data_IF_825970052145
#
_entry.id   IF_825970052145
#
_cell.length_a   1.000
_cell.length_b   1.000
_cell.length_c   1.000
_cell.angle_alpha   90.00
_cell.angle_beta   90.00
_cell.angle_gamma   90.00
#
_symmetry.space_group_name_H-M   'P 1'
#
loop_
_entity.id
_entity.type
_entity.pdbx_description
1 polymer ?
#
# COMPACT_ATOMS: atom_id res chain seq x y z
N UNK A 1 35.93 -5.91 -2.72
CA UNK A 1 37.37 -5.29 -2.81
C UNK A 1 37.31 -4.15 -3.70
N UNK A 2 38.13 -3.12 -3.46
CA UNK A 2 37.74 -1.90 -3.70
C UNK A 2 36.83 -0.89 -4.27
N UNK A 3 36.96 0.15 -3.58
CA UNK A 3 35.73 1.19 -3.39
C UNK A 3 36.67 2.30 -3.78
N UNK A 4 35.95 3.40 -4.95
CA UNK A 4 36.66 5.12 -4.70
C UNK A 4 35.56 5.94 -4.68
N UNK A 5 35.71 7.12 -3.21
CA UNK A 5 35.28 7.86 -3.18
C UNK A 5 35.42 9.15 -4.39
N UNK A 6 34.16 9.86 -4.77
CA UNK A 6 35.04 11.46 -4.62
C UNK A 6 33.39 12.80 -3.99
N UNK A 7 34.10 13.26 -3.12
CA UNK A 7 33.59 14.37 -2.70
C UNK A 7 32.89 15.72 -3.74
N UNK A 8 31.97 15.87 -2.88
CA UNK A 8 31.67 17.45 -2.60
C UNK A 8 31.91 18.66 -3.85
N UNK A 9 30.53 19.20 -3.19
CA UNK A 9 30.84 21.25 -3.44
C UNK A 9 29.52 21.68 -3.45
N UNK A 10 28.91 22.44 -2.53
CA UNK A 10 28.28 23.18 -2.10
C UNK A 10 28.29 24.68 -2.75
N UNK A 11 27.57 25.58 -3.38
CA UNK A 11 27.21 26.82 -2.75
C UNK A 11 26.56 27.54 -4.01
N UNK A 12 25.14 28.23 -3.34
CA UNK A 12 24.58 29.20 -3.06
C UNK A 12 24.36 29.67 -4.41
N UNK A 13 23.28 30.60 -4.80
CA UNK A 13 23.01 32.05 -5.05
C UNK A 13 21.28 32.04 -4.90
N UNK A 14 21.06 32.87 -4.15
CA UNK A 14 19.82 33.62 -4.41
C UNK A 14 19.86 34.91 -4.57
N UNK A 15 18.92 35.47 -5.44
CA UNK A 15 18.14 36.67 -4.34
C UNK A 15 16.64 37.48 -5.09
N UNK A 16 16.03 37.01 -3.64
CA UNK A 16 15.32 38.32 -3.70
C UNK A 16 14.12 39.14 -4.16
N UNK A 17 13.08 38.71 -3.66
CA UNK A 17 11.69 40.04 -4.03
C UNK A 17 11.34 40.45 -4.85
N UNK A 18 9.42 40.56 -5.43
CA UNK A 18 9.05 42.10 -4.93
C UNK A 18 7.52 41.51 -5.15
N UNK A 19 7.10 42.40 -3.84
CA UNK A 19 5.60 42.51 -3.32
C UNK A 19 4.62 42.93 -4.31
N UNK A 20 3.62 42.09 -3.75
CA UNK A 20 1.56 42.72 -3.79
C UNK A 20 0.72 42.05 -4.35
N UNK A 21 -0.77 41.61 -3.70
CA UNK A 21 -1.13 42.40 -3.01
C UNK A 21 -2.99 42.20 -3.02
N UNK A 22 -3.50 41.66 -1.78
CA UNK A 22 -4.63 42.14 -1.74
C UNK A 22 -5.79 41.54 -1.89
N UNK A 23 -6.58 41.62 -0.87
CA UNK A 23 -7.34 40.77 -0.06
C UNK A 23 -8.78 41.26 -0.94
N UNK A 24 -10.33 40.39 -0.79
CA UNK A 24 -10.71 39.55 -0.15
C UNK A 24 -12.62 39.81 -1.12
N UNK A 25 -13.31 40.08 -0.45
CA UNK A 25 -14.25 38.83 1.00
C UNK A 25 -15.08 38.35 0.58
N UNK A 26 -15.91 37.50 1.95
CA UNK A 26 -17.41 37.49 2.07
C UNK A 26 -17.97 36.25 2.05
N UNK A 27 -17.89 34.99 3.52
CA UNK A 27 -18.91 34.31 3.43
C UNK A 27 -19.43 34.54 5.09
N UNK A 28 -21.02 34.87 4.85
CA UNK A 28 -21.96 35.23 6.05
C UNK A 28 -22.46 34.12 6.96
N UNK A 29 -22.33 34.34 8.22
CA UNK A 29 -22.48 33.21 9.36
C UNK A 29 -23.98 33.67 9.53
N UNK A 30 -24.75 32.85 9.08
CA UNK A 30 -26.14 33.05 10.36
C UNK A 30 -27.20 32.17 9.48
N UNK A 31 -27.61 30.60 10.21
CA UNK A 31 -28.83 30.02 10.19
C UNK A 31 -28.57 28.44 10.27
N UNK A 32 -28.72 27.42 10.92
CA UNK A 32 -30.00 27.50 12.19
C UNK A 32 -30.10 26.66 12.98
N UNK A 33 -30.36 26.54 14.54
CA UNK A 33 -30.92 25.50 15.12
C UNK A 33 -31.73 24.29 14.71
N UNK A 34 -30.77 23.07 14.65
CA UNK A 34 -31.28 22.05 14.90
C UNK A 34 -30.79 20.95 15.68
N UNK A 35 -32.02 20.05 16.36
CA UNK A 35 -32.37 19.32 17.38
C UNK A 35 -31.23 18.34 17.40
N UNK A 36 -31.24 17.41 19.02
CA UNK A 36 -30.07 16.81 20.10
C UNK A 36 -30.52 15.56 19.26
N UNK A 37 -29.99 14.71 18.75
CA UNK A 37 -29.87 13.51 18.18
C UNK A 37 -29.01 12.55 18.72
N UNK A 38 -27.79 13.01 20.47
CA UNK A 38 -27.31 12.16 20.62
C UNK A 38 -26.07 11.43 19.90
N UNK A 39 -25.54 12.17 19.06
CA UNK A 39 -24.86 11.89 17.90
C UNK A 39 -23.13 13.29 18.56
N UNK A 40 -22.11 12.34 19.16
CA UNK A 40 -21.11 13.23 19.88
C UNK A 40 -20.42 14.13 18.62
N UNK A 41 -20.89 15.48 18.26
CA UNK A 41 -19.96 15.70 17.39
C UNK A 41 -18.90 16.09 17.67
N UNK A 42 -17.77 15.60 17.71
CA UNK A 42 -16.07 16.02 18.19
C UNK A 42 -15.87 17.00 17.33
N UNK A 43 -16.11 18.27 18.13
CA UNK A 43 -16.20 19.53 16.70
C UNK A 43 -14.88 20.15 17.83
N UNK A 44 -13.42 19.38 18.36
CA UNK A 44 -12.15 20.18 18.34
C UNK A 44 -11.33 19.48 16.44
N UNK A 45 -10.90 20.92 15.99
CA UNK A 45 -10.03 20.57 15.11
C UNK A 45 -8.29 19.52 15.68
N UNK A 46 -8.24 18.80 16.19
CA UNK A 46 -7.60 17.71 16.82
C UNK A 46 -6.33 18.14 15.85
N UNK A 47 -5.03 18.35 16.06
CA UNK A 47 -3.82 18.02 15.15
C UNK A 47 -4.10 16.57 15.64
N UNK A 48 -3.65 15.27 15.05
CA UNK A 48 -3.39 13.72 15.63
C UNK A 48 -1.37 13.00 15.01
N UNK A 49 -1.14 12.71 15.66
CA UNK A 49 0.08 11.94 15.32
C UNK A 49 0.42 10.92 15.68
N UNK A 50 1.40 9.90 14.78
CA UNK A 50 2.11 8.91 14.80
C UNK A 50 3.52 8.81 15.81
N UNK A 51 3.61 8.10 16.04
CA UNK A 51 5.20 7.98 17.07
C UNK A 51 6.13 6.87 15.82
N UNK A 52 6.78 7.73 14.79
CA UNK A 52 7.51 7.13 14.06
C UNK A 52 9.04 6.42 14.52
N UNK A 53 9.44 7.14 15.81
CA UNK A 53 10.12 7.06 16.51
C UNK A 53 10.63 5.43 17.45
N UNK A 54 11.34 4.97 17.28
CA UNK A 54 11.66 3.76 18.41
C UNK A 54 12.74 3.62 19.27
N UNK A 55 12.45 3.14 20.77
CA UNK A 55 11.42 2.56 20.69
C UNK A 55 10.13 3.48 21.26
N UNK A 56 10.71 4.57 21.69
CA UNK A 56 9.84 5.16 22.08
C UNK A 56 10.24 7.00 22.68
N UNK A 57 9.22 7.96 22.57
CA UNK A 57 9.31 9.14 22.57
C UNK A 57 9.01 9.99 23.89
N UNK A 58 9.74 10.80 24.25
CA UNK A 58 9.63 11.23 26.01
C UNK A 58 8.39 11.95 25.93
N UNK A 59 7.37 12.10 26.40
CA UNK A 59 6.54 12.93 27.42
C UNK A 59 7.16 14.30 28.27
N UNK A 60 6.91 15.36 27.83
CA UNK A 60 7.96 16.67 28.64
C UNK A 60 6.47 17.78 29.36
N UNK A 61 6.67 17.78 30.55
CA UNK A 61 6.03 19.35 30.95
C UNK A 61 6.00 20.28 30.49
N UNK A 62 6.30 20.90 29.47
CA UNK A 62 6.86 22.24 28.80
C UNK A 62 7.19 21.38 27.60
N UNK A 63 7.19 22.47 26.51
CA UNK A 63 7.96 22.33 25.37
C UNK A 63 9.38 22.63 25.43
N UNK A 64 10.34 22.09 25.95
CA UNK A 64 11.51 21.46 26.20
C UNK A 64 12.04 20.37 25.83
N UNK A 65 13.86 20.43 25.52
CA UNK A 65 14.14 19.09 25.95
C UNK A 65 14.57 19.15 27.50
N UNK A 66 14.73 19.93 28.19
CA UNK A 66 14.97 19.86 29.26
C UNK A 66 13.87 19.56 30.60
N UNK A 67 12.94 20.10 30.33
CA UNK A 67 11.93 19.76 30.96
C UNK A 67 11.49 18.56 31.41
N UNK A 68 11.28 18.49 32.69
CA UNK A 68 10.45 17.19 33.33
C UNK A 68 9.88 15.94 32.48
N UNK A 69 10.31 14.96 32.40
CA UNK A 69 9.61 13.49 31.69
C UNK A 69 8.07 13.71 32.78
N UNK A 70 7.59 13.69 32.01
CA UNK A 70 5.86 12.94 32.51
C UNK A 70 5.48 11.75 31.84
N UNK A 71 6.00 11.19 31.13
CA UNK A 71 5.42 10.29 30.51
C UNK A 71 6.14 9.91 29.30
N UNK A 72 5.71 8.66 28.50
CA UNK A 72 6.15 8.34 27.24
C UNK A 72 5.22 7.89 26.21
N UNK A 73 5.63 7.79 24.83
CA UNK A 73 4.62 7.59 23.27
C UNK A 73 5.68 6.31 23.15
N UNK A 74 5.07 4.92 22.92
CA UNK A 74 5.59 4.31 22.30
C UNK A 74 5.75 3.88 20.52
N UNK A 75 6.16 3.70 19.88
CA UNK A 75 6.93 3.51 18.38
C UNK A 75 5.05 2.91 18.02
N UNK A 76 4.26 3.40 16.70
CA UNK A 76 2.60 3.49 16.23
C UNK A 76 2.12 3.94 17.45
N UNK A 77 2.25 4.56 18.32
CA UNK A 77 1.03 5.07 19.27
C UNK A 77 0.45 6.20 18.15
N UNK A 78 -0.91 6.66 18.05
CA UNK A 78 -0.89 7.35 17.59
C UNK A 78 -1.95 8.16 18.90
N UNK A 79 -1.61 9.98 18.90
CA UNK A 79 -2.69 10.54 19.84
C UNK A 79 -2.76 11.74 19.01
N UNK A 80 -4.03 12.59 20.18
CA UNK A 80 -4.46 13.41 19.57
C UNK A 80 -3.58 14.71 20.38
N UNK A 81 -3.03 15.70 19.77
CA UNK A 81 -2.79 17.25 20.08
C UNK A 81 -3.54 18.17 19.46
N UNK A 82 -4.02 19.23 20.76
CA UNK A 82 -4.36 20.27 20.53
C UNK A 82 -3.70 21.43 19.72
N UNK A 83 -2.49 21.41 19.88
CA UNK A 83 -1.58 22.31 19.35
C UNK A 83 -0.08 22.13 19.13
N UNK A 84 0.58 22.78 18.28
CA UNK A 84 1.94 22.87 18.25
C UNK A 84 2.52 24.01 18.31
N UNK A 85 3.36 23.94 18.78
CA UNK A 85 4.51 25.47 19.22
C UNK A 85 5.54 24.60 19.06
N UNK A 86 6.42 25.89 18.55
CA UNK A 86 7.98 25.54 17.76
C UNK A 86 8.59 24.34 18.09
N UNK A 87 8.14 23.43 17.14
CA UNK A 87 7.84 22.47 16.43
C UNK A 87 7.95 21.29 18.45
N UNK A 88 7.17 21.79 18.94
CA UNK A 88 6.62 20.87 20.13
C UNK A 88 4.80 20.40 19.80
N UNK A 89 4.14 19.13 19.96
CA UNK A 89 3.00 19.37 19.79
C UNK A 89 2.61 19.03 21.73
N UNK A 90 1.11 19.56 22.07
CA UNK A 90 0.54 19.96 22.92
C UNK A 90 -0.39 18.49 22.73
N UNK A 91 -0.14 17.33 24.51
CA UNK A 91 -1.26 16.18 23.67
C UNK A 91 -2.57 17.29 24.15
N UNK A 92 -3.68 16.55 23.58
CA UNK A 92 -5.11 16.96 23.92
C UNK A 92 -5.32 16.48 25.35
N UNK A 93 -6.05 17.44 26.17
CA UNK A 93 -6.53 17.03 27.51
C UNK A 93 -6.95 15.71 27.74
N UNK A 94 -7.74 15.38 26.50
CA UNK A 94 -8.28 14.05 26.49
C UNK A 94 -7.36 12.39 26.70
N UNK A 95 -6.01 12.79 26.50
CA UNK A 95 -4.74 12.00 26.37
C UNK A 95 -4.24 11.74 27.06
N UNK A 96 -4.07 12.74 28.42
CA UNK A 96 -3.32 12.97 29.54
C UNK A 96 -3.37 12.22 30.58
N UNK A 97 -4.64 11.58 30.92
CA UNK A 97 -5.19 10.46 32.04
C UNK A 97 -4.49 8.72 31.51
N UNK A 98 -4.42 8.81 30.18
CA UNK A 98 -3.45 7.72 30.19
C UNK A 98 -2.73 7.24 29.69
N UNK A 99 -1.55 8.93 29.22
CA UNK A 99 0.04 8.85 29.15
C UNK A 99 0.70 9.56 29.70
N UNK A 100 0.09 9.98 30.48
CA UNK A 100 0.91 10.99 31.71
C UNK A 100 0.87 10.71 33.60
N UNK A 101 1.53 10.73 34.30
CA UNK A 101 1.74 10.61 35.41
C UNK A 101 0.49 11.49 35.96
N UNK A 102 -0.19 10.89 37.41
CA UNK A 102 -1.54 11.60 38.01
C UNK A 102 -1.41 12.67 38.39
N UNK A 103 -2.17 13.66 37.62
CA UNK A 103 -3.05 14.98 37.92
C UNK A 103 -1.59 16.22 36.74
N UNK A 104 -0.90 15.82 35.63
CA UNK A 104 -0.17 16.61 34.94
C UNK A 104 -1.48 17.34 34.45
N UNK A 105 -1.59 18.70 34.41
CA UNK A 105 -1.76 19.52 33.15
C UNK A 105 -2.12 19.62 31.66
N UNK A 106 -0.78 19.52 31.65
CA UNK A 106 -0.28 19.66 30.48
C UNK A 106 0.79 18.65 29.76
N UNK A 107 0.92 17.95 28.72
CA UNK A 107 2.15 17.10 28.44
C UNK A 107 2.38 17.33 26.94
N UNK A 108 4.24 17.82 26.34
CA UNK A 108 4.38 18.09 25.30
C UNK A 108 5.44 17.01 24.21
N UNK A 109 5.73 16.77 23.27
CA UNK A 109 6.31 16.06 22.59
C UNK A 109 7.16 16.43 21.35
N UNK A 110 8.47 16.49 21.40
CA UNK A 110 9.07 16.77 20.07
C UNK A 110 8.72 15.81 18.99
N UNK A 111 8.27 16.68 17.56
CA UNK A 111 7.90 16.42 16.40
C UNK A 111 9.35 16.32 16.05
N UNK A 112 10.13 17.04 15.57
CA UNK A 112 11.44 16.48 15.23
C UNK A 112 12.94 16.78 15.90
N UNK A 113 13.48 15.56 16.46
CA UNK A 113 14.81 15.47 17.02
C UNK A 113 15.83 15.87 15.92
N UNK A 114 16.09 16.29 15.06
CA UNK A 114 17.15 15.98 14.08
C UNK A 114 18.71 16.77 14.61
N UNK A 115 17.94 18.14 15.43
CA UNK A 115 18.88 18.84 15.75
C UNK A 115 19.43 18.18 17.06
N UNK A 116 19.04 17.11 17.56
CA UNK A 116 19.41 16.13 18.83
C UNK A 116 20.44 15.03 18.04
N UNK A 117 20.27 14.56 16.65
CA UNK A 117 21.11 13.17 16.49
C UNK A 117 19.32 12.65 16.09
N UNK A 118 18.60 12.49 16.43
CA UNK A 118 17.45 11.63 16.45
C UNK A 118 16.42 11.59 15.06
N UNK A 119 16.37 12.34 14.46
CA UNK A 119 16.21 12.37 13.02
C UNK A 119 14.09 12.94 13.49
N UNK A 120 13.51 12.25 12.34
CA UNK A 120 12.07 12.02 12.78
C UNK A 120 11.22 11.96 13.89
N UNK A 121 10.38 12.45 15.05
CA UNK A 121 10.15 11.65 16.04
C UNK A 121 8.47 11.01 15.65
N UNK A 122 7.82 12.45 15.32
CA UNK A 122 6.20 12.28 14.54
C UNK A 122 5.98 12.83 13.26
N UNK A 123 4.81 12.08 13.12
CA UNK A 123 4.41 11.86 11.22
C UNK A 123 3.12 12.36 11.55
N UNK A 124 2.51 13.41 11.46
CA UNK A 124 1.43 13.55 11.04
C UNK A 124 0.63 13.15 10.46
N UNK A 125 -0.67 13.29 11.01
CA UNK A 125 -1.73 11.88 10.25
C UNK A 125 -3.08 13.18 9.69
N UNK A 126 -3.29 13.15 8.51
CA UNK A 126 -3.93 14.37 7.50
C UNK A 126 -5.52 13.52 7.43
N UNK A 127 -5.16 12.45 7.64
CA UNK A 127 -7.37 11.79 7.76
C UNK A 127 -7.15 11.89 9.27
N UNK A 128 -7.94 12.62 9.42
CA UNK A 128 -8.91 12.53 10.92
C UNK A 128 -9.37 11.15 11.60
N UNK A 129 -10.18 10.38 10.48
CA UNK A 129 -11.29 9.45 10.65
C UNK A 129 -9.86 8.18 10.87
N UNK A 130 -9.17 8.13 9.85
CA UNK A 130 -7.50 6.86 10.22
C UNK A 130 -7.64 7.41 11.52
N UNK A 131 -6.82 8.43 11.86
CA UNK A 131 -6.13 8.36 12.98
C UNK A 131 -7.01 8.29 14.38
N UNK A 132 -8.21 8.98 14.58
CA UNK A 132 -9.32 8.47 15.27
C UNK A 132 -9.08 6.71 16.01
N UNK A 133 -9.72 6.26 14.51
CA UNK A 133 -9.62 4.95 14.13
C UNK A 133 -8.15 4.00 14.90
N UNK A 134 -7.17 4.27 14.17
CA UNK A 134 -5.51 4.03 14.59
C UNK A 134 -5.26 4.39 16.59
N UNK A 135 -6.00 5.65 17.13
CA UNK A 135 -6.06 5.67 18.56
C UNK A 135 -6.80 4.76 19.33
N UNK A 136 -8.20 4.17 18.69
CA UNK A 136 -8.88 3.80 19.16
C UNK A 136 -8.61 1.70 19.10
N UNK A 137 -7.45 2.03 18.34
CA UNK A 137 -6.89 0.47 18.10
C UNK A 137 -8.12 -0.66 16.72
N UNK A 138 -9.06 0.15 16.35
CA UNK A 138 -9.81 -0.68 15.56
C UNK A 138 -9.36 -0.78 14.27
N UNK A 139 -9.88 -2.03 14.02
CA UNK A 139 -9.26 -2.43 12.55
C UNK A 139 -10.07 -1.95 11.10
N UNK A 140 -10.09 -1.46 9.73
CA UNK A 140 -10.49 -1.57 9.02
C UNK A 140 -11.80 -2.62 8.75
N UNK A 141 -12.71 -2.06 8.32
CA UNK A 141 -13.63 -2.92 8.01
C UNK A 141 -14.04 -3.13 6.76
N UNK A 142 -14.40 -3.99 5.72
CA UNK A 142 -14.88 -4.33 4.99
C UNK A 142 -15.05 -2.43 3.78
N UNK A 143 -15.91 -2.10 4.18
CA UNK A 143 -16.81 -0.46 4.24
C UNK A 143 -15.88 0.58 4.17
N UNK A 144 -14.30 0.06 4.38
CA UNK A 144 -13.36 1.48 4.38
C UNK A 144 -12.53 0.86 3.75
N UNK A 145 -12.68 -0.41 2.32
CA UNK A 145 -12.25 -0.98 1.20
C UNK A 145 -12.42 0.16 -0.03
N UNK A 146 -11.71 -0.50 -1.03
CA UNK A 146 -12.31 -0.41 -2.40
C UNK A 146 -11.92 -1.73 -3.35
N UNK A 147 -12.38 -2.27 -4.48
CA UNK A 147 -12.08 -3.02 -4.91
C UNK A 147 -11.62 -2.48 -6.04
N UNK A 148 -10.60 -2.72 -6.88
CA UNK A 148 -10.52 -2.64 -8.76
C UNK A 148 -9.83 -4.22 -9.12
N UNK A 149 -10.69 -3.99 -10.33
CA UNK A 149 -10.24 -4.87 -10.91
C UNK A 149 -9.20 -4.52 -12.45
N UNK A 150 -8.47 -5.02 -12.81
CA UNK A 150 -7.33 -4.66 -13.96
C UNK A 150 -7.58 -5.25 -15.05
N UNK A 151 -8.36 -4.87 -16.26
CA UNK A 151 -8.51 -5.06 -17.09
C UNK A 151 -8.14 -4.80 -18.56
N UNK A 152 -8.18 -5.19 -19.30
CA UNK A 152 -7.80 -5.01 -20.98
C UNK A 152 -9.20 -4.92 -21.78
N UNK A 153 -9.37 -3.31 -22.42
CA UNK A 153 -10.18 -3.35 -23.17
C UNK A 153 -10.44 -4.18 -23.79
N UNK A 154 -9.85 -4.74 -24.61
CA UNK A 154 -9.82 -6.17 -25.77
C UNK A 154 -10.06 -7.38 -24.94
N UNK A 155 -10.24 -7.31 -23.34
CA UNK A 155 -10.62 -9.00 -23.40
C UNK A 155 -12.06 -8.33 -21.89
N UNK A 156 -12.80 -8.12 -22.98
CA UNK A 156 -14.62 -8.50 -22.76
C UNK A 156 -14.84 -10.28 -22.24
N UNK A 157 -13.84 -10.98 -22.55
CA UNK A 157 -14.30 -11.96 -22.12
C UNK A 157 -13.94 -12.81 -20.73
N UNK A 158 -12.57 -11.84 -20.20
CA UNK A 158 -12.37 -11.89 -19.01
C UNK A 158 -13.26 -10.86 -17.90
N UNK A 159 -13.94 -9.81 -18.49
CA UNK A 159 -14.74 -9.25 -17.56
C UNK A 159 -15.71 -9.62 -17.35
N UNK A 160 -16.62 -9.99 -18.26
CA UNK A 160 -17.58 -11.13 -18.00
C UNK A 160 -17.56 -11.84 -16.91
N UNK A 161 -16.20 -13.00 -16.95
CA UNK A 161 -16.02 -14.07 -16.20
C UNK A 161 -16.08 -13.12 -14.63
N UNK A 162 -15.21 -12.40 -14.74
CA UNK A 162 -14.67 -11.87 -13.30
C UNK A 162 -16.14 -11.05 -12.42
N UNK A 163 -16.81 -10.78 -13.35
CA UNK A 163 -18.41 -9.86 -12.88
C UNK A 163 -19.06 -11.26 -12.81
N UNK A 164 -18.91 -12.23 -13.23
CA UNK A 164 -19.92 -13.29 -12.64
C UNK A 164 -19.64 -13.95 -11.93
N UNK A 165 -17.78 -13.87 -11.44
CA UNK A 165 -17.58 -14.64 -10.10
C UNK A 165 -17.76 -13.56 -8.69
N UNK A 166 -17.73 -12.03 -9.19
CA UNK A 166 -18.45 -11.33 -7.99
C UNK A 166 -19.62 -11.32 -7.58
N UNK A 167 -21.00 -11.44 -8.86
CA UNK A 167 -22.03 -11.46 -8.51
C UNK A 167 -22.87 -12.33 -7.09
N UNK A 168 -22.50 -13.14 -7.30
CA UNK A 168 -22.80 -13.77 -5.62
C UNK A 168 -22.38 -12.80 -3.92
N UNK A 169 -21.62 -12.04 -4.03
CA UNK A 169 -21.34 -11.65 -3.14
C UNK A 169 -21.56 -10.34 -2.95
N UNK A 170 -22.14 -9.94 -1.68
CA UNK A 170 -22.82 -8.21 -1.92
C UNK A 170 -21.40 -7.52 -1.49
N UNK A 171 -20.30 -7.67 -0.94
CA UNK A 171 -19.48 -6.65 -0.70
C UNK A 171 -18.71 -6.30 -1.86
N UNK A 172 -18.23 -7.77 -2.34
CA UNK A 172 -17.08 -7.52 -3.83
C UNK A 172 -18.25 -7.18 -4.95
N UNK A 173 -19.20 -7.85 -5.19
CA UNK A 173 -20.10 -7.11 -6.52
C UNK A 173 -20.24 -5.49 -6.54
N UNK A 174 -20.63 -4.79 -4.95
CA UNK A 174 -20.69 -3.50 -5.05
C UNK A 174 -20.07 -2.20 -5.17
N UNK A 175 -18.34 -2.87 -4.44
CA UNK A 175 -17.36 -2.24 -4.22
C UNK A 175 -16.13 -2.22 -5.29
N UNK A 176 -16.11 -3.26 -6.65
CA UNK A 176 -15.59 -4.05 -7.96
C UNK A 176 -16.12 -2.79 -8.66
N UNK A 177 -14.91 -2.09 -9.03
CA UNK A 177 -14.47 -0.86 -10.09
C UNK A 177 -13.96 -1.35 -11.06
N UNK A 178 -13.63 -1.37 -12.46
CA UNK A 178 -13.32 -1.66 -13.53
C UNK A 178 -12.12 -0.34 -13.42
N UNK A 179 -10.93 -0.98 -13.57
CA UNK A 179 -9.99 -0.12 -13.67
C UNK A 179 -9.00 -0.69 -15.16
N UNK A 180 -9.44 0.38 -16.41
CA UNK A 180 -8.81 0.26 -17.03
C UNK A 180 -7.09 -0.14 -17.44
N UNK A 181 -6.50 -1.21 -18.16
CA UNK A 181 -5.43 -1.65 -17.80
C UNK A 181 -4.70 -1.52 -19.27
N UNK A 182 -3.52 -0.95 -18.88
CA UNK A 182 -2.35 -0.75 -19.63
C UNK A 182 -1.80 -2.03 -20.98
N UNK A 183 -2.47 -1.53 -22.25
CA UNK A 183 -2.08 -2.55 -22.86
C UNK A 183 -0.44 -2.69 -23.39
N UNK A 184 0.35 -3.52 -23.14
CA UNK A 184 1.68 -3.59 -23.70
C UNK A 184 2.14 -3.56 -25.07
N UNK A 185 0.66 -3.86 -26.39
CA UNK A 185 1.01 -3.85 -27.22
C UNK A 185 1.01 -2.10 -27.68
N UNK A 186 0.65 -1.12 -26.91
CA UNK A 186 0.70 0.69 -27.19
C UNK A 186 2.04 0.78 -26.55
N UNK A 187 2.84 0.07 -26.05
CA UNK A 187 4.48 0.67 -24.97
C UNK A 187 5.35 0.59 -25.96
N UNK A 188 7.04 1.36 -25.70
CA UNK A 188 7.89 1.43 -26.55
C UNK A 188 9.10 1.42 -25.43
N UNK A 189 10.15 0.55 -25.48
CA UNK A 189 10.93 1.14 -24.49
C UNK A 189 11.81 2.24 -24.62
N UNK A 190 11.88 2.97 -25.41
CA UNK A 190 12.59 4.32 -25.68
C UNK A 190 11.32 5.25 -24.30
N UNK A 191 10.45 5.21 -24.81
CA UNK A 191 9.30 6.12 -24.32
C UNK A 191 9.21 5.97 -22.53
N UNK A 192 9.57 4.46 -22.44
CA UNK A 192 9.26 3.84 -21.29
C UNK A 192 10.29 4.29 -20.20
N UNK A 193 11.65 4.34 -20.41
CA UNK A 193 12.77 4.77 -20.25
C UNK A 193 13.37 6.67 -19.87
N UNK A 194 12.35 7.00 -20.99
CA UNK A 194 12.66 9.12 -21.00
C UNK A 194 11.40 9.14 -20.06
N UNK A 195 10.08 8.37 -19.42
CA UNK A 195 9.50 8.94 -18.49
C UNK A 195 9.94 7.96 -17.25
N UNK A 196 11.22 7.62 -17.26
CA UNK A 196 11.65 6.66 -16.41
C UNK A 196 10.62 5.54 -15.40
N UNK A 197 10.28 5.04 -16.00
CA UNK A 197 9.20 3.84 -15.84
C UNK A 197 9.65 3.00 -15.50
N UNK A 198 10.82 2.50 -16.40
CA UNK A 198 11.48 1.18 -16.15
C UNK A 198 13.40 1.86 -16.14
N UNK A 199 13.98 0.89 -15.65
CA UNK A 199 15.57 0.75 -15.22
C UNK A 199 16.15 0.62 -16.72
N UNK A 200 17.41 0.82 -17.11
CA UNK A 200 18.33 0.62 -18.45
C UNK A 200 18.45 -0.88 -18.29
N UNK A 201 18.50 -1.62 -16.77
CA UNK A 201 18.53 -3.10 -16.57
C UNK A 201 17.45 -3.95 -17.52
N UNK A 202 16.51 -2.94 -16.68
CA UNK A 202 15.11 -4.09 -17.16
C UNK A 202 15.26 -3.63 -18.79
N UNK A 203 15.29 -2.99 -19.82
CA UNK A 203 15.70 -3.19 -21.11
C UNK A 203 16.42 -3.50 -21.56
N UNK A 204 17.95 -3.77 -20.87
CA UNK A 204 19.29 -3.96 -21.04
C UNK A 204 18.96 -6.00 -21.29
N UNK A 205 17.99 -6.33 -20.27
CA UNK A 205 17.38 -7.97 -19.85
C UNK A 205 16.32 -8.09 -21.12
N UNK A 206 15.42 -7.56 -21.29
CA UNK A 206 14.53 -7.61 -22.39
C UNK A 206 15.20 -7.87 -23.92
N UNK A 207 15.91 -6.92 -24.06
CA UNK A 207 16.78 -6.80 -25.13
C UNK A 207 17.72 -7.95 -25.29
N UNK A 208 18.00 -8.54 -24.27
CA UNK A 208 19.39 -9.56 -24.60
C UNK A 208 18.18 -10.71 -24.68
N UNK A 209 17.24 -10.68 -23.93
CA UNK A 209 16.14 -12.08 -24.08
C UNK A 209 15.84 -12.07 -25.47
N UNK A 210 15.42 -11.02 -26.25
CA UNK A 210 14.31 -11.34 -27.40
C UNK A 210 15.96 -11.36 -28.47
N UNK A 211 16.93 -11.10 -28.32
CA UNK A 211 17.96 -12.14 -29.43
C UNK A 211 18.59 -12.70 -29.37
N UNK A 212 17.99 -13.26 -28.08
CA UNK A 212 18.74 -14.62 -27.76
C UNK A 212 17.35 -15.89 -28.13
N UNK A 213 16.04 -15.05 -28.24
CA UNK A 213 15.11 -16.09 -28.45
C UNK A 213 14.34 -16.88 -27.04
N UNK A 214 15.29 -16.17 -26.11
CA UNK A 214 14.01 -16.48 -24.93
C UNK A 214 12.90 -16.22 -24.40
N UNK A 215 12.01 -17.15 -24.05
CA UNK A 215 10.52 -17.10 -23.55
C UNK A 215 10.45 -16.19 -22.23
N UNK A 216 9.72 -16.26 -21.50
CA UNK A 216 9.63 -15.88 -20.57
C UNK A 216 8.77 -16.75 -19.37
N UNK A 217 8.35 -18.15 -19.61
CA UNK A 217 8.11 -19.14 -19.48
C UNK A 217 9.01 -20.70 -19.90
N UNK A 218 8.97 -21.23 -19.24
CA UNK A 218 10.00 -22.60 -19.73
C UNK A 218 10.31 -23.45 -18.90
N UNK A 219 9.89 -24.87 -18.81
CA UNK A 219 10.41 -26.10 -18.32
C UNK A 219 12.17 -25.68 -18.11
N UNK A 220 12.95 -25.53 -18.93
CA UNK A 220 14.57 -25.27 -18.82
C UNK A 220 15.44 -24.16 -18.50
N UNK A 221 16.39 -23.44 -17.50
CA UNK A 221 16.48 -22.04 -17.64
C UNK A 221 16.94 -21.50 -18.97
N UNK A 222 17.48 -22.07 -19.77
CA UNK A 222 18.03 -22.60 -20.93
C UNK A 222 17.28 -22.20 -22.17
N UNK A 223 15.83 -21.95 -22.37
CA UNK A 223 15.00 -21.78 -22.98
C UNK A 223 13.99 -20.25 -22.62
N UNK A 224 13.90 -19.78 -21.13
CA UNK A 224 13.28 -18.83 -20.57
C UNK A 224 14.21 -17.83 -19.33
N UNK A 225 13.79 -16.69 -19.80
CA UNK A 225 14.24 -15.46 -19.06
C UNK A 225 13.11 -14.74 -17.94
N UNK A 226 12.80 -14.40 -17.15
CA UNK A 226 12.39 -13.72 -16.28
C UNK A 226 12.13 -12.30 -16.85
N UNK A 227 12.71 -11.89 -17.64
CA UNK A 227 12.42 -10.72 -18.60
C UNK A 227 11.26 -9.94 -18.46
N UNK A 228 11.02 -8.61 -18.23
CA UNK A 228 9.84 -7.53 -19.01
C UNK A 228 9.54 -7.91 -20.26
N UNK A 229 8.64 -8.60 -20.53
CA UNK A 229 8.06 -8.48 -21.90
C UNK A 229 7.01 -6.77 -22.03
N UNK A 230 6.64 -6.25 -23.33
CA UNK A 230 5.58 -5.31 -22.90
C UNK A 230 4.74 -5.26 -22.48
N UNK A 231 3.72 -6.73 -22.74
CA UNK A 231 3.01 -7.26 -21.51
C UNK A 231 3.44 -6.39 -20.14
N UNK A 232 4.26 -7.44 -19.54
CA UNK A 232 4.60 -7.14 -18.49
C UNK A 232 5.06 -5.80 -17.98
N UNK A 233 5.06 -4.80 -18.69
CA UNK A 233 5.16 -3.32 -18.61
C UNK A 233 3.71 -3.20 -18.60
N UNK A 234 2.93 -3.50 -19.51
CA UNK A 234 1.80 -2.61 -18.98
C UNK A 234 1.00 -3.07 -17.90
N UNK A 235 1.27 -4.76 -17.39
CA UNK A 235 0.68 -5.22 -15.93
C UNK A 235 1.36 -4.49 -15.04
N UNK A 236 2.66 -4.15 -14.91
CA UNK A 236 2.95 -3.24 -13.90
C UNK A 236 2.97 -1.63 -13.59
N UNK A 237 2.48 -1.28 -15.23
CA UNK A 237 1.60 0.09 -15.39
C UNK A 237 0.47 -0.12 -14.82
N UNK A 238 -0.25 -0.80 -15.09
CA UNK A 238 -1.96 -0.98 -14.57
C UNK A 238 -1.78 -1.18 -12.83
N UNK A 239 -1.21 -1.78 -12.43
CA UNK A 239 -1.12 -1.70 -10.71
C UNK A 239 -0.69 -0.16 -10.45
N UNK A 240 0.05 -0.25 -11.14
CA UNK A 240 0.81 1.85 -10.79
C UNK A 240 -0.08 2.62 -10.78
N UNK A 241 -1.65 2.67 -11.67
CA UNK A 241 -2.88 3.13 -12.22
C UNK A 241 -3.70 2.38 -10.71
N UNK A 242 -3.85 1.62 -9.97
CA UNK A 242 -4.75 1.18 -9.20
C UNK A 242 -4.22 1.64 -7.80
N UNK A 243 -2.35 1.38 -7.45
CA UNK A 243 -2.01 2.21 -6.36
C UNK A 243 -2.28 3.78 -6.63
N UNK A 244 -2.23 4.75 -7.51
CA UNK A 244 -2.53 5.64 -7.62
C UNK A 244 -3.88 6.26 -7.28
N UNK A 245 -5.14 5.23 -7.63
CA UNK A 245 -6.82 5.73 -7.43
C UNK A 245 -7.35 5.58 -6.16
N UNK A 246 -6.05 4.33 -5.52
CA UNK A 246 -6.33 3.82 -4.09
C UNK A 246 -5.81 5.31 -3.27
N UNK A 247 -4.92 6.01 -3.46
CA UNK A 247 -3.93 7.15 -2.83
C UNK A 247 -4.93 8.22 -2.85
N UNK A 248 -5.50 8.58 -4.00
CA UNK A 248 -6.60 9.63 -4.69
C UNK A 248 -8.03 9.46 -4.14
N UNK A 249 -8.66 8.01 -3.60
CA UNK A 249 -9.53 7.60 -2.96
C UNK A 249 -9.46 8.10 -1.52
N UNK A 250 -10.70 8.11 -0.94
CA UNK A 250 -11.11 8.02 0.26
C UNK A 250 -11.24 6.76 1.46
N UNK A 251 -10.95 5.18 0.52
CA UNK A 251 -10.59 4.17 1.18
C UNK A 251 -9.55 3.75 1.23
N UNK A 252 -9.59 3.43 2.57
CA UNK A 252 -8.24 3.01 3.75
C UNK A 252 -7.25 1.86 2.75
N UNK A 253 -8.23 1.16 2.29
CA UNK A 253 -7.40 -0.36 1.49
C UNK A 253 -7.80 -0.45 0.54
N UNK A 254 -7.17 -1.63 -0.46
CA UNK A 254 -7.75 -1.34 -1.84
C UNK A 254 -7.63 -3.35 -1.96
N UNK A 255 -8.59 -3.82 -1.91
CA UNK A 255 -8.52 -5.30 -3.20
C UNK A 255 -8.30 -4.77 -4.52
N UNK A 256 -6.91 -5.36 -4.94
CA UNK A 256 -6.55 -5.54 -5.94
C UNK A 256 -6.76 -6.68 -7.42
N UNK A 257 -7.28 -6.59 -8.23
CA UNK A 257 -7.67 -7.87 -8.78
C UNK A 257 -7.25 -7.84 -10.24
N UNK A 258 -6.47 -9.39 -10.97
CA UNK A 258 -6.57 -9.13 -12.40
C UNK A 258 -7.45 -10.04 -13.03
N UNK A 259 -7.64 -9.63 -14.31
CA UNK A 259 -8.53 -10.09 -15.12
C UNK A 259 -8.66 -11.62 -15.73
N UNK A 260 -7.72 -12.00 -15.00
CA UNK A 260 -7.25 -13.54 -15.15
C UNK A 260 -8.05 -14.07 -14.26
N UNK A 261 -8.31 -13.89 -13.05
CA UNK A 261 -9.07 -14.89 -11.96
C UNK A 261 -10.42 -15.88 -12.49
N UNK A 262 -9.90 -17.34 -12.35
CA UNK A 262 -11.05 -18.34 -12.62
C UNK A 262 -11.94 -18.57 -11.64
N UNK A 263 -11.40 -18.56 -9.88
CA UNK A 263 -12.50 -19.00 -8.98
C UNK A 263 -12.53 -17.99 -7.95
N UNK A 264 -13.38 -17.68 -7.39
CA UNK A 264 -13.52 -16.86 -5.73
C UNK A 264 -14.16 -17.47 -5.05
N UNK A 265 -14.27 -17.69 -3.35
CA UNK A 265 -14.55 -18.59 -2.28
C UNK A 265 -15.87 -18.25 -2.30
N UNK A 266 -16.75 -19.36 -1.60
CA UNK A 266 -18.35 -19.11 -2.02
C UNK A 266 -18.64 -17.53 -0.46
N UNK A 267 -18.36 -17.81 0.28
CA UNK A 267 -18.38 -16.94 1.23
C UNK A 267 -17.25 -15.59 1.35
N UNK A 268 -17.03 -15.44 0.20
CA UNK A 268 -16.12 -14.27 0.33
C UNK A 268 -15.72 -13.04 0.88
N UNK A 269 -17.08 -12.48 1.00
CA UNK A 269 -16.99 -10.99 1.82
C UNK A 269 -16.96 -11.42 3.16
N UNK A 270 -17.54 -12.85 4.04
CA UNK A 270 -17.39 -13.04 5.24
C UNK A 270 -16.22 -13.53 5.61
N UNK A 271 -15.64 -14.28 4.54
CA UNK A 271 -14.02 -14.66 4.83
C UNK A 271 -12.79 -13.66 4.30
N UNK A 272 -13.50 -12.67 3.65
CA UNK A 272 -12.32 -11.18 3.81
C UNK A 272 -12.27 -10.32 5.13
N UNK A 273 -13.72 -10.02 5.29
CA UNK A 273 -13.68 -9.61 7.09
C UNK A 273 -12.67 -10.34 7.88
N UNK A 274 -13.14 -11.89 8.38
CA UNK A 274 -11.96 -12.48 8.59
C UNK A 274 -10.92 -12.77 8.85
N UNK A 275 -10.49 -12.36 7.25
CA UNK A 275 -9.01 -11.50 6.89
C UNK A 275 -8.13 -10.52 7.33
N UNK A 276 -9.53 -9.60 7.44
CA UNK A 276 -8.81 -8.07 7.71
C UNK A 276 -8.67 -8.42 9.01
N UNK A 277 -9.86 -8.81 10.19
CA UNK A 277 -9.25 -9.17 11.21
C UNK A 277 -8.25 -10.54 11.95
N UNK A 278 -8.11 -10.76 10.80
CA UNK A 278 -6.14 -11.44 11.05
C UNK A 278 -5.16 -10.62 11.37
N UNK A 279 -5.21 -9.51 9.94
CA UNK A 279 -3.94 -8.82 9.79
C UNK A 279 -3.72 -7.99 11.01
N UNK A 280 -2.04 -7.81 11.39
CA UNK A 280 -1.43 -7.05 12.19
C UNK A 280 -1.88 -5.67 11.91
N UNK A 281 -1.67 -4.84 12.55
CA UNK A 281 -1.91 -3.65 12.36
C UNK A 281 -1.23 -2.57 11.71
N UNK A 282 0.08 -3.03 11.53
CA UNK A 282 0.39 -2.54 10.59
C UNK A 282 1.04 -3.18 9.41
N UNK A 283 0.07 -4.07 8.63
CA UNK A 283 0.24 -4.59 7.34
C UNK A 283 0.47 -3.58 6.54
N UNK A 284 1.03 -3.98 5.36
CA UNK A 284 1.41 -3.37 4.21
C UNK A 284 0.73 -3.69 2.95
N UNK A 285 0.90 -5.05 2.73
CA UNK A 285 0.15 -6.11 1.90
C UNK A 285 -0.51 -7.29 2.45
N UNK A 286 -1.99 -7.97 1.69
CA UNK A 286 -1.99 -9.38 2.68
C UNK A 286 -2.38 -9.85 0.83
N UNK A 287 -1.55 -11.01 0.26
CA UNK A 287 -1.87 -12.08 -1.10
C UNK A 287 -3.03 -12.65 -0.73
N UNK A 288 -4.12 -12.78 -1.38
CA UNK A 288 -5.72 -13.69 -1.06
C UNK A 288 -5.21 -14.76 -1.93
N UNK A 289 -4.07 -15.06 -2.85
CA UNK A 289 -4.08 -16.05 -3.90
C UNK A 289 -2.83 -15.93 -4.22
N UNK A 290 -1.87 -16.89 -4.66
CA UNK A 290 -0.43 -16.70 -5.51
C UNK A 290 0.08 -17.79 -5.81
N UNK A 291 0.77 -17.96 -6.79
CA UNK A 291 1.56 -18.91 -7.27
C UNK A 291 2.07 -19.92 -6.58
N UNK A 292 2.02 -21.31 -6.05
CA UNK A 292 2.97 -21.81 -5.25
C UNK A 292 3.83 -22.97 -5.75
N UNK A 293 3.91 -23.43 -7.15
CA UNK A 293 4.38 -24.58 -7.49
C UNK A 293 3.63 -25.68 -6.93
N UNK A 294 2.88 -25.84 -5.78
CA UNK A 294 2.80 -27.03 -5.43
C UNK A 294 1.13 -27.10 -5.49
N UNK A 295 0.76 -28.56 -5.43
CA UNK A 295 -0.53 -29.09 -5.81
C UNK A 295 -1.24 -28.82 -4.72
N UNK A 296 -1.02 -28.33 -3.72
CA UNK A 296 -2.05 -27.85 -2.44
C UNK A 296 -2.73 -26.79 -2.39
N UNK A 297 -2.50 -25.81 -3.48
CA UNK A 297 -2.47 -24.49 -3.86
C UNK A 297 -4.60 -24.94 -4.05
N UNK A 298 -5.33 -24.36 -3.44
CA UNK A 298 -6.85 -24.14 -3.74
C UNK A 298 -7.30 -22.79 -3.23
N UNK A 299 -8.44 -22.50 -3.66
CA UNK A 299 -9.73 -21.58 -2.87
C UNK A 299 -10.28 -22.60 -1.79
N UNK A 300 -10.36 -21.90 -0.75
CA UNK A 300 -11.18 -22.48 0.43
C UNK A 300 -12.49 -23.12 0.41
N UNK A 301 -12.26 -24.40 0.39
CA UNK A 301 -12.87 -25.43 0.17
C UNK A 301 -14.61 -24.90 0.98
N UNK A 302 -15.47 -25.44 -0.53
CA UNK A 302 -16.86 -25.11 0.33
C UNK A 302 -17.67 -25.90 1.77
N UNK A 303 -17.95 -25.07 2.46
CA UNK A 303 -18.50 -25.12 3.95
C UNK A 303 -17.08 -25.27 5.05
N UNK A 304 -15.68 -24.80 4.69
CA UNK A 304 -14.93 -24.37 5.52
C UNK A 304 -14.96 -23.06 5.88
N UNK A 305 -14.33 -22.28 6.89
CA UNK A 305 -13.95 -20.74 7.21
C UNK A 305 -12.37 -20.70 7.46
N UNK A 306 -11.52 -19.80 6.68
CA UNK A 306 -10.63 -19.28 6.96
C UNK A 306 -10.41 -19.33 8.51
N UNK A 307 -9.32 -19.86 9.21
CA UNK A 307 -8.94 -20.25 10.23
C UNK A 307 -8.26 -19.28 11.10
N UNK A 308 -8.31 -18.18 10.59
CA UNK A 308 -7.29 -16.72 11.34
C UNK A 308 -6.17 -16.69 11.10
N UNK A 309 -5.26 -17.63 10.65
CA UNK A 309 -3.86 -17.52 10.21
C UNK A 309 -3.53 -16.93 8.61
N UNK A 310 -2.94 -16.13 9.35
CA UNK A 310 -1.88 -15.74 7.99
C UNK A 310 -0.38 -15.65 8.29
N UNK A 311 0.24 -15.88 7.13
CA UNK A 311 1.61 -16.26 7.00
C UNK A 311 2.36 -14.54 6.66
N UNK A 312 3.35 -14.72 7.41
CA UNK A 312 4.34 -13.50 7.30
C UNK A 312 5.16 -13.58 6.18
N UNK A 313 5.70 -12.77 4.91
CA UNK A 313 6.83 -12.48 3.98
C UNK A 313 7.92 -11.96 4.57
N UNK A 314 8.47 -12.95 5.34
CA UNK A 314 10.02 -13.31 5.71
C UNK A 314 10.88 -12.51 5.24
N UNK A 315 12.05 -11.93 5.82
CA UNK A 315 13.49 -11.51 4.65
C UNK A 315 13.86 -12.25 4.08
N UNK A 316 13.60 -13.79 4.70
CA UNK A 316 13.97 -14.84 3.75
C UNK A 316 13.11 -15.93 2.67
N UNK A 317 11.52 -15.26 2.64
CA UNK A 317 10.99 -16.48 1.70
C UNK A 317 10.94 -15.62 0.59
N UNK A 318 11.41 -14.88 0.00
CA UNK A 318 12.09 -14.15 -1.37
C UNK A 318 10.39 -13.99 -1.76
N UNK A 319 9.74 -13.93 -2.73
CA UNK A 319 8.73 -12.90 -3.33
C UNK A 319 7.61 -14.48 -3.71
N UNK A 320 6.62 -13.93 -3.80
CA UNK A 320 5.41 -14.79 -4.31
C UNK A 320 4.85 -14.43 -5.56
N UNK A 321 5.32 -15.12 -6.59
CA UNK A 321 4.57 -15.00 -7.83
C UNK A 321 3.29 -15.25 -8.08
N UNK A 322 2.82 -14.61 -9.10
CA UNK A 322 1.22 -14.18 -9.34
C UNK A 322 0.81 -13.54 -8.46
N UNK A 323 0.68 -11.88 -8.92
CA UNK A 323 -0.27 -10.92 -8.24
C UNK A 323 -1.83 -10.45 -8.62
N UNK A 324 -2.21 -11.81 -8.78
CA UNK A 324 -3.59 -11.80 -9.73
C UNK A 324 -4.58 -11.03 -8.22
N UNK A 325 -4.60 -11.14 -7.03
CA UNK A 325 -5.59 -11.15 -6.32
C UNK A 325 -4.71 -10.57 -4.66
N UNK A 326 -5.13 -9.16 -4.56
CA UNK A 326 -4.14 -8.92 -3.20
C UNK A 326 -4.37 -7.87 -1.98
N UNK A 327 -4.56 -7.68 -0.81
CA UNK A 327 -4.35 -6.54 -0.08
C UNK A 327 -3.48 -6.18 -0.41
N UNK A 328 -4.18 -3.93 -0.26
CA UNK A 328 -3.10 -2.91 0.16
C UNK A 328 -3.45 -2.24 0.53
N UNK A 329 -2.59 -1.28 1.75
CA UNK A 329 -3.02 -0.30 2.21
C UNK A 329 -2.52 0.92 0.94
N UNK A 330 -3.70 1.82 2.12
CA UNK A 330 -3.26 3.31 1.05
C UNK A 330 -1.89 3.81 1.27
N UNK A 331 -1.42 3.72 2.04
CA UNK A 331 0.12 3.94 2.65
C UNK A 331 1.03 3.38 2.50
N UNK A 332 0.79 2.41 2.01
CA UNK A 332 1.69 1.48 1.43
C UNK A 332 1.94 1.54 -0.40
N UNK A 333 0.63 1.74 -0.58
CA UNK A 333 0.73 2.18 -1.86
C UNK A 333 0.91 3.20 -2.74
N UNK A 334 1.27 4.50 -1.13
CA UNK A 334 1.62 5.63 -1.58
C UNK A 334 3.27 5.59 -1.87
N UNK A 335 3.47 4.69 -1.00
CA UNK A 335 5.27 3.95 -0.69
C UNK A 335 5.80 3.62 -2.19
N UNK A 336 5.36 2.60 -2.74
CA UNK A 336 5.35 1.76 -3.66
C UNK A 336 5.42 2.70 -5.05
N UNK A 337 4.65 3.76 -5.17
CA UNK A 337 4.06 4.69 -6.14
C UNK A 337 6.02 5.70 -5.93
N UNK A 338 6.63 5.66 -4.86
CA UNK A 338 8.09 6.28 -4.61
C UNK A 338 8.94 5.22 -5.13
N UNK A 339 8.74 4.12 -4.82
CA UNK A 339 10.20 3.42 -4.23
C UNK A 339 10.08 1.76 -5.41
N UNK A 340 8.57 1.86 -6.25
CA UNK A 340 8.71 0.76 -7.12
C UNK A 340 9.56 0.97 -8.71
N UNK A 341 9.34 1.98 -8.71
CA UNK A 341 9.94 2.89 -9.80
C UNK A 341 10.98 3.49 -9.82
N UNK A 342 12.08 3.74 -11.05
CA UNK A 342 12.11 2.54 -12.27
C UNK A 342 12.22 1.37 -12.10
N UNK A 343 10.89 0.51 -12.43
CA UNK A 343 10.91 -1.12 -12.36
C UNK A 343 11.60 -1.45 -13.23
N UNK A 344 12.73 -2.56 -12.37
CA UNK A 344 13.52 -3.33 -13.21
C UNK A 344 13.52 -5.10 -13.17
N UNK A 345 11.95 -5.51 -12.68
CA UNK A 345 11.78 -6.85 -12.92
C UNK A 345 10.10 -6.53 -13.00
N UNK A 346 9.12 -7.89 -13.31
CA UNK A 346 7.90 -8.26 -13.08
C UNK A 346 7.44 -7.44 -11.67
N UNK A 347 6.32 -7.07 -11.62
CA UNK A 347 5.59 -6.04 -10.56
C UNK A 347 5.46 -6.98 -9.68
N UNK A 348 4.79 -8.55 -9.34
CA UNK A 348 5.16 -9.02 -8.39
C UNK A 348 6.23 -9.35 -7.95
N UNK A 349 7.49 -9.73 -8.57
CA UNK A 349 8.88 -9.65 -8.01
C UNK A 349 8.88 -8.28 -7.20
N UNK A 350 8.93 -7.46 -7.90
CA UNK A 350 9.40 -6.21 -7.32
C UNK A 350 8.47 -6.10 -6.27
N UNK A 351 7.13 -6.06 -5.49
CA UNK A 351 6.48 -5.47 -4.84
C UNK A 351 6.74 -6.86 -3.87
N UNK A 352 6.81 -8.69 -4.02
CA UNK A 352 7.07 -9.08 -3.08
C UNK A 352 8.65 -8.93 -2.48
N UNK A 353 9.26 -8.27 -3.17
CA UNK A 353 10.83 -7.93 -2.39
C UNK A 353 10.65 -6.89 -1.35
N UNK A 354 10.04 -5.97 -1.73
CA UNK A 354 9.44 -4.67 -0.82
C UNK A 354 9.57 -5.12 0.14
N UNK A 355 8.50 -6.02 0.05
CA UNK A 355 7.28 -6.56 1.26
C UNK A 355 8.35 -7.12 2.02
N UNK A 356 9.35 -8.28 1.58
CA UNK A 356 9.93 -8.75 2.03
C UNK A 356 10.70 -8.08 2.85
N UNK A 357 11.39 -7.45 2.49
CA UNK A 357 12.63 -6.32 3.30
C UNK A 357 12.12 -5.65 4.67
N UNK A 358 10.57 -5.24 4.52
CA UNK A 358 9.52 -4.44 5.56
C UNK A 358 9.34 -5.15 6.37
N UNK A 359 8.80 -6.32 6.06
CA UNK A 359 8.14 -7.52 7.14
C UNK A 359 7.36 -7.06 7.53
N UNK A 360 6.13 -6.29 6.81
CA UNK A 360 4.90 -6.16 6.67
C UNK A 360 4.14 -6.73 5.88
N UNK A 361 4.55 -7.73 4.97
CA UNK A 361 3.65 -8.14 4.14
C UNK A 361 3.27 -9.64 4.55
N UNK A 362 1.98 -9.74 4.11
CA UNK A 362 1.30 -11.25 4.31
C UNK A 362 0.96 -11.78 3.20
N UNK A 363 0.58 -12.79 3.65
CA UNK A 363 -0.45 -14.48 2.69
C UNK A 363 -1.01 -14.92 3.41
N UNK A 364 -2.17 -15.82 2.16
CA UNK A 364 -2.79 -16.74 3.42
C UNK A 364 -2.09 -17.73 2.98
N UNK A 365 -2.78 -19.19 3.82
CA UNK A 365 -2.25 -20.66 3.34
C UNK A 365 -2.71 -20.84 2.08
N UNK A 366 -1.91 -21.56 1.45
CA UNK A 366 -1.76 -21.90 0.07
C UNK A 366 -3.26 -23.30 0.15
N UNK A 367 -3.53 -23.86 1.15
CA UNK A 367 -4.85 -24.21 1.45
C UNK A 367 -6.37 -23.33 1.87
N UNK A 368 -6.12 -22.58 1.99
CA UNK A 368 -7.44 -21.09 2.18
C UNK A 368 -7.16 -20.36 1.41
N UNK A 369 -7.00 -19.99 0.07
CA UNK A 369 -6.94 -19.18 -0.58
C UNK A 369 -8.30 -18.62 -1.23
N UNK A 370 -8.66 -17.17 -0.97
CA UNK A 370 -10.02 -16.77 -1.44
C UNK A 370 -10.23 -16.59 -2.78
N UNK A 371 -9.07 -16.30 -3.68
CA UNK A 371 -8.66 -16.25 -5.02
C UNK A 371 -8.13 -17.03 -5.66
N UNK A 372 -8.38 -17.50 -6.99
CA UNK A 372 -7.55 -18.56 -7.90
C UNK A 372 -7.36 -17.63 -8.95
N UNK A 373 -6.33 -17.78 -9.68
CA UNK A 373 -6.09 -17.66 -11.25
C UNK A 373 -5.10 -18.94 -10.98
N UNK A 374 -4.85 -19.83 -12.19
CA UNK A 374 -3.82 -20.74 -12.58
C UNK A 374 -2.83 -20.24 -13.21
N UNK A 375 -1.72 -20.83 -13.06
CA UNK A 375 -0.31 -20.61 -13.66
C UNK A 375 -0.66 -20.39 -15.17
N UNK A 376 -0.36 -19.53 -15.89
CA UNK A 376 0.35 -19.33 -17.14
C UNK A 376 0.44 -20.68 -17.92
N UNK A 377 1.83 -21.59 -17.41
CA UNK A 377 2.33 -22.68 -17.46
C UNK A 377 1.01 -23.69 -17.96
N UNK A 378 -0.02 -23.41 -17.17
CA UNK A 378 -1.66 -24.68 -17.02
C UNK A 378 -3.04 -24.09 -18.00
N UNK A 379 -3.01 -22.43 -18.11
CA UNK A 379 -3.88 -22.00 -18.37
C UNK A 379 -3.61 -21.64 -20.08
N UNK A 380 -1.75 -21.38 -20.47
CA UNK A 380 -1.73 -20.76 -21.85
C UNK A 380 -2.76 -20.00 -22.34
N UNK A 381 -3.48 -18.85 -21.64
CA UNK A 381 -3.69 -17.81 -21.72
C UNK A 381 -3.05 -16.81 -21.09
N UNK A 382 -2.24 -15.93 -21.66
CA UNK A 382 -1.51 -14.68 -21.01
C UNK A 382 -1.26 -13.67 -22.25
N UNK A 383 -1.44 -12.54 -21.18
CA UNK A 383 -0.75 -11.12 -22.28
C UNK A 383 0.10 -10.54 -22.09
N UNK A 384 0.57 -11.42 -20.53
CA UNK A 384 2.11 -10.61 -20.39
C UNK A 384 3.16 -11.54 -20.82
N UNK A 385 3.36 -12.76 -20.48
CA UNK A 385 3.82 -13.60 -20.85
C UNK A 385 4.39 -14.71 -22.43
N UNK A 386 5.80 -15.00 -22.45
CA UNK A 386 5.70 -15.41 -23.64
C UNK A 386 5.98 -16.94 -23.63
N UNK A 387 6.06 -17.79 -24.51
CA UNK A 387 5.76 -19.08 -24.15
C UNK A 387 6.98 -19.41 -25.35
N UNK A 388 8.24 -20.51 -24.56
CA UNK A 388 8.82 -20.91 -26.36
C UNK A 388 8.05 -21.66 -27.35
N UNK A 389 8.60 -21.37 -28.65
CA UNK A 389 8.57 -21.88 -29.84
C UNK A 389 7.80 -23.19 -29.45
N UNK A 390 7.96 -24.63 -28.95
CA UNK A 390 7.91 -25.88 -28.65
C UNK A 390 6.52 -26.04 -27.46
N UNK A 391 5.75 -24.74 -27.38
CA UNK A 391 4.79 -24.97 -26.33
C UNK A 391 3.36 -23.64 -27.01
N UNK A 392 4.05 -22.73 -28.03
CA UNK A 392 3.01 -21.84 -28.47
C UNK A 392 1.69 -22.96 -29.56
#
# INVERSE_FOLDING_TARGET
MLATETRGLAHELMPDRVHGGLLGPGWDASAGVGKDDGTTYYTEDLLWFRVVFSPRVALRSMPSAQARTVGCLKHDEVFAAEEVVDGWARLAKRELPFRTTQGQQEAWVLIDGTSRGLGQLLQQLEDQREAVRLAAGERPGLQEGMCLFINLDRRPDRRERLETLAGPHTWLRTAMTRLPAVDGRSLSWPQLLDDNLFSEEAFNDATRAEREGLATIGYAPKTCSAHLTMGGCGCALSHRRAWRALVNSDSLWALILEDDLTQVCRDFDAELDGVLKALPEDWDACYLGYHTGSQSARVLPQGSHFDGTVHVLAKRTGWLPGLYGYLITRTFAKYLLQEAFPMYAQVDTVMGLVLSRRGSGFSLPANEFLLYSPPTEVSRDTDVQTFPEDMK
#
